data_IF_134613483731
#
_entry.id   IF_134613483731
#
_cell.length_a   1.000
_cell.length_b   1.000
_cell.length_c   1.000
_cell.angle_alpha   90.00
_cell.angle_beta   90.00
_cell.angle_gamma   90.00
#
_symmetry.space_group_name_H-M   'P 1'
#
loop_
_entity.id
_entity.type
_entity.pdbx_description
1 polymer ?
#
# COMPACT_ATOMS: atom_id res chain seq x y z
N UNK A 1 14.20 -11.24 -5.15
CA UNK A 1 12.94 -10.85 -5.00
C UNK A 1 11.90 -11.98 -3.98
N UNK A 2 11.16 -11.30 -3.07
CA UNK A 2 10.42 -12.37 -2.01
C UNK A 2 9.23 -11.88 -2.46
N UNK A 3 9.11 -13.29 -2.99
CA UNK A 3 7.70 -13.49 -3.75
C UNK A 3 7.14 -13.61 -2.08
N UNK A 4 5.80 -12.88 -1.64
CA UNK A 4 5.03 -13.80 -1.49
C UNK A 4 4.25 -14.91 -1.00
N UNK A 5 4.38 -15.63 -0.55
CA UNK A 5 3.14 -17.03 -0.33
C UNK A 5 1.80 -16.44 -0.12
N UNK A 6 1.18 -17.25 -0.48
CA UNK A 6 -0.42 -16.65 -0.61
C UNK A 6 -0.89 -16.78 0.87
N UNK A 7 0.47 -17.38 2.14
CA UNK A 7 -0.29 -17.50 3.70
C UNK A 7 0.28 -16.31 3.71
N UNK A 8 0.96 -15.81 3.37
CA UNK A 8 2.14 -14.47 3.98
C UNK A 8 1.51 -12.98 4.08
N UNK A 9 0.77 -13.30 2.50
CA UNK A 9 -0.20 -12.32 1.73
C UNK A 9 -1.41 -11.74 2.22
N UNK A 10 -2.32 -13.21 2.27
CA UNK A 10 -3.45 -13.46 3.71
C UNK A 10 -2.80 -12.80 4.55
N UNK A 11 -1.90 -13.70 5.66
CA UNK A 11 -1.60 -12.59 6.81
C UNK A 11 -1.05 -11.65 6.76
N UNK A 12 -0.96 -10.66 5.91
CA UNK A 12 -0.72 -9.65 5.82
C UNK A 12 -1.81 -8.31 5.52
N UNK A 13 -2.68 -9.32 4.21
CA UNK A 13 -4.15 -8.62 4.64
C UNK A 13 -4.57 -8.24 5.58
N UNK A 14 -4.90 -9.39 6.49
CA UNK A 14 -5.59 -9.23 7.45
C UNK A 14 -4.73 -8.12 8.86
N UNK A 15 -3.74 -8.11 8.88
CA UNK A 15 -2.79 -7.29 9.68
C UNK A 15 -3.26 -5.63 9.16
N UNK A 16 -2.82 -5.49 8.06
CA UNK A 16 -3.53 -4.21 7.13
C UNK A 16 -5.01 -4.22 7.44
N UNK A 17 -5.74 -4.86 7.38
CA UNK A 17 -7.75 -4.56 7.77
C UNK A 17 -7.64 -4.30 9.34
N UNK A 18 -7.12 -4.52 10.23
CA UNK A 18 -7.11 -4.51 11.69
C UNK A 18 -6.49 -3.12 11.77
N UNK A 19 -5.02 -2.56 11.19
CA UNK A 19 -5.17 -1.03 11.28
C UNK A 19 -5.78 -0.62 10.67
N UNK A 20 -6.79 -0.38 9.13
CA UNK A 20 -7.67 0.53 9.03
C UNK A 20 -8.84 0.37 9.85
N UNK A 21 -9.32 -0.40 11.03
CA UNK A 21 -10.25 -0.73 11.20
C UNK A 21 -10.15 0.10 13.17
N UNK A 22 -8.72 0.23 13.41
CA UNK A 22 -8.46 0.84 14.75
C UNK A 22 -8.24 2.59 14.26
N UNK A 23 -8.17 3.10 13.21
CA UNK A 23 -7.65 3.94 13.00
C UNK A 23 -8.86 4.36 11.71
N UNK A 24 -8.65 6.29 11.59
CA UNK A 24 -9.62 6.84 10.36
C UNK A 24 -9.09 6.79 9.29
N UNK A 25 -8.31 6.05 9.16
CA UNK A 25 -7.95 5.48 7.39
C UNK A 25 -8.68 4.87 6.78
N UNK A 26 -9.18 5.40 5.46
CA UNK A 26 -9.71 4.90 4.52
C UNK A 26 -9.47 3.76 3.79
N UNK A 27 -8.18 3.76 3.50
CA UNK A 27 -7.37 3.00 2.76
C UNK A 27 -5.92 2.88 3.38
N UNK A 28 -5.43 1.68 3.16
CA UNK A 28 -3.60 1.66 2.87
C UNK A 28 -2.88 0.58 2.46
N UNK A 29 -2.14 0.65 1.88
CA UNK A 29 -1.63 0.18 0.98
C UNK A 29 0.39 -0.24 1.47
N UNK A 30 0.56 -1.26 1.50
CA UNK A 30 1.89 -1.62 1.00
C UNK A 30 2.39 -1.78 0.05
N UNK A 31 3.25 -1.16 -0.10
CA UNK A 31 3.92 -1.12 -1.85
C UNK A 31 5.77 -1.17 -1.70
N UNK A 32 6.16 -1.36 -2.54
CA UNK A 32 7.63 -1.88 -2.45
C UNK A 32 7.75 -0.26 -2.63
N UNK A 33 9.29 0.14 -3.18
CA UNK A 33 10.35 1.61 -3.51
C UNK A 33 9.59 1.77 -4.90
N UNK A 34 9.76 0.32 -5.96
CA UNK A 34 9.53 0.80 -6.81
C UNK A 34 8.04 0.77 -7.16
N UNK A 35 6.75 0.77 -6.33
CA UNK A 35 5.82 1.07 -6.23
C UNK A 35 4.77 -0.51 -6.52
N UNK A 36 5.34 -0.98 -6.69
CA UNK A 36 4.82 -2.84 -6.12
C UNK A 36 3.88 -3.11 -5.30
N UNK A 37 2.38 -3.13 -5.41
CA UNK A 37 1.97 -3.41 -4.38
C UNK A 37 1.81 -4.73 -3.98
N UNK A 38 2.39 -5.19 -2.62
CA UNK A 38 2.57 -6.06 -1.79
C UNK A 38 1.01 -6.47 -1.03
N UNK A 39 0.70 -5.47 -0.57
CA UNK A 39 -0.56 -5.82 0.41
C UNK A 39 -1.72 -4.49 0.33
N UNK A 40 -2.97 -4.44 0.50
CA UNK A 40 -4.21 -3.50 0.40
C UNK A 40 -5.80 -3.79 1.37
N UNK A 41 -5.44 -2.67 2.23
CA UNK A 41 -6.88 -2.68 2.89
C UNK A 41 -7.45 -1.34 2.65
N UNK A 42 -8.93 -1.77 2.70
CA UNK A 42 -9.74 -0.49 2.31
C UNK A 42 -10.93 -0.35 3.45
N UNK A 43 -12.03 0.18 3.70
CA UNK A 43 -13.02 0.70 4.52
C UNK A 43 -13.90 0.30 3.44
N UNK A 44 -15.22 -0.77 4.13
CA UNK A 44 -16.14 -0.93 3.18
C UNK A 44 -17.14 0.51 2.18
N UNK A 45 -16.98 0.50 1.03
CA UNK A 45 -17.36 1.88 0.31
C UNK A 45 -16.52 2.84 -0.15
N UNK A 46 -15.62 2.56 0.64
CA UNK A 46 -14.06 3.22 -0.53
C UNK A 46 -13.32 2.68 -1.08
N UNK A 47 -13.99 3.19 -2.58
CA UNK A 47 -13.51 2.52 -4.17
C UNK A 47 -12.10 3.40 -4.54
N UNK A 48 -11.37 2.81 -3.92
CA UNK A 48 -10.08 3.16 -4.68
C UNK A 48 -9.70 2.00 -5.53
N UNK A 49 -9.12 2.28 -7.11
CA UNK A 49 -8.02 1.35 -7.56
C UNK A 49 -6.82 1.23 -6.76
N UNK A 50 -6.32 -0.37 -6.39
CA UNK A 50 -5.63 -0.47 -5.73
C UNK A 50 -3.84 -0.07 -5.69
N UNK A 51 -3.95 -0.38 -7.63
CA UNK A 51 -2.25 -0.03 -8.51
C UNK A 51 -2.14 0.82 -8.47
N UNK A 52 -3.53 2.05 -9.09
CA UNK A 52 -3.58 3.24 -9.25
C UNK A 52 -3.05 4.05 -7.98
N UNK A 53 -3.66 3.65 -6.51
CA UNK A 53 -3.07 4.28 -5.22
C UNK A 53 -1.65 3.77 -5.05
N UNK A 54 -1.20 2.63 -5.47
CA UNK A 54 0.46 2.18 -5.13
C UNK A 54 1.42 2.80 -5.79
N UNK A 55 0.73 2.76 -7.52
CA UNK A 55 1.88 3.49 -8.96
C UNK A 55 2.03 5.30 -7.96
N UNK A 56 0.74 5.44 -7.99
CA UNK A 56 0.68 7.15 -7.43
C UNK A 56 1.49 7.68 -6.03
N UNK A 57 1.44 6.84 -4.98
CA UNK A 57 2.28 6.72 -4.07
C UNK A 57 3.94 6.70 -4.27
N UNK A 58 4.37 6.01 -5.09
CA UNK A 58 5.73 5.50 -5.62
C UNK A 58 6.20 6.62 -6.07
N UNK A 59 5.43 7.36 -7.19
CA UNK A 59 6.19 8.22 -8.11
C UNK A 59 6.36 9.66 -6.79
N UNK A 60 4.88 10.02 -6.14
CA UNK A 60 5.49 10.85 -5.32
C UNK A 60 6.43 10.82 -4.35
N UNK A 61 6.82 9.46 -3.83
CA UNK A 61 7.75 9.38 -3.22
C UNK A 61 9.08 9.26 -3.91
N UNK A 62 9.18 9.08 -4.75
CA UNK A 62 10.59 8.91 -5.67
C UNK A 62 10.63 10.64 -6.01
N UNK A 63 9.33 11.28 -6.57
CA UNK A 63 10.11 13.04 -7.21
C UNK A 63 9.93 14.04 -5.81
N UNK A 64 9.56 13.34 -4.69
CA UNK A 64 10.22 13.78 -3.21
C UNK A 64 11.88 13.80 -3.08
N UNK A 65 12.25 12.38 -3.24
CA UNK A 65 13.55 12.04 -3.18
C UNK A 65 14.30 12.84 -4.41
N UNK A 66 13.84 12.93 -5.41
CA UNK A 66 14.44 13.69 -6.29
C UNK A 66 14.91 15.34 -6.13
N UNK A 67 13.67 15.74 -5.48
CA UNK A 67 13.75 17.91 -5.13
C UNK A 67 14.57 17.77 -3.63
N UNK A 68 14.92 16.78 -2.80
CA UNK A 68 15.71 16.85 -1.75
C UNK A 68 17.37 16.78 -2.29
N UNK A 69 17.62 15.79 -3.20
CA UNK A 69 19.07 15.32 -3.84
C UNK A 69 19.62 16.63 -4.63
N UNK A 70 18.80 17.28 -5.16
CA UNK A 70 19.15 18.45 -6.31
C UNK A 70 19.74 19.62 -5.93
#
# INVERSE_FOLDING_TARGET
MAELTPDEAEGLSKFLGSITEYSDLEALALITREGLRLAFSAVPGYNVDPDLFSSLSAVVVQSGKDAISS
#
